data_IF_568342751560
#
_entry.id   IF_568342751560
#
_cell.length_a   1.000
_cell.length_b   1.000
_cell.length_c   1.000
_cell.angle_alpha   90.00
_cell.angle_beta   90.00
_cell.angle_gamma   90.00
#
_symmetry.space_group_name_H-M   'P 1'
#
loop_
_entity.id
_entity.type
_entity.pdbx_description
1 polymer ?
#
# COMPACT_ATOMS: atom_id res chain seq x y z
N UNK A 1 -30.79 -54.57 36.32
CA UNK A 1 -31.42 -54.35 34.73
C UNK A 1 -31.37 -53.42 34.12
N UNK A 2 -30.84 -53.28 32.78
CA UNK A 2 -30.69 -51.95 31.83
C UNK A 2 -31.78 -51.09 31.98
N UNK A 3 -31.78 -50.26 31.28
CA UNK A 3 -31.55 -49.50 29.73
C UNK A 3 -31.75 -48.06 29.69
N UNK A 4 -30.75 -47.78 29.41
CA UNK A 4 -30.11 -45.96 28.49
C UNK A 4 -31.42 -46.32 27.59
N UNK A 5 -31.87 -44.78 27.49
CA UNK A 5 -32.78 -45.01 25.85
C UNK A 5 -32.11 -43.14 25.36
N UNK A 6 -31.22 -43.71 24.11
CA UNK A 6 -30.79 -42.47 23.66
C UNK A 6 -31.78 -42.53 22.80
N UNK A 7 -31.94 -41.01 22.20
CA UNK A 7 -32.29 -40.76 21.13
C UNK A 7 -31.63 -40.32 19.93
N UNK A 8 -32.17 -40.67 18.64
CA UNK A 8 -31.17 -41.09 17.31
C UNK A 8 -31.35 -39.51 17.02
N UNK A 9 -29.98 -39.54 15.83
CA UNK A 9 -29.18 -38.66 15.14
C UNK A 9 -30.05 -38.80 13.93
N UNK A 10 -30.80 -37.87 13.28
CA UNK A 10 -31.67 -38.15 12.15
C UNK A 10 -30.25 -37.36 10.94
N UNK A 11 -30.12 -38.58 10.27
CA UNK A 11 -29.20 -38.28 9.40
C UNK A 11 -30.09 -38.06 7.69
N UNK A 12 -29.53 -37.21 7.07
CA UNK A 12 -30.07 -36.78 5.69
C UNK A 12 -29.99 -37.81 4.75
N UNK A 13 -30.47 -38.62 4.01
CA UNK A 13 -29.90 -39.19 2.97
C UNK A 13 -30.24 -38.50 1.65
N UNK A 14 -29.02 -38.76 0.33
CA UNK A 14 -29.22 -38.55 -0.60
C UNK A 14 -30.48 -39.36 -1.82
N UNK A 15 -30.78 -38.14 -2.39
CA UNK A 15 -31.61 -38.58 -3.83
C UNK A 15 -30.98 -38.02 -4.79
N UNK A 16 -30.77 -38.52 -5.97
CA UNK A 16 -30.20 -38.30 -7.14
C UNK A 16 -31.08 -39.09 -8.24
N UNK A 17 -30.95 -38.78 -9.76
CA UNK A 17 -31.43 -37.26 -10.49
C UNK A 17 -32.10 -37.56 -11.83
N UNK A 18 -32.61 -36.43 -12.20
CA UNK A 18 -32.81 -36.54 -13.58
C UNK A 18 -32.51 -35.63 -14.63
N UNK A 19 -32.38 -36.29 -15.36
CA UNK A 19 -31.84 -35.89 -17.35
C UNK A 19 -32.27 -34.22 -17.75
N UNK A 20 -31.43 -33.31 -18.11
CA UNK A 20 -30.77 -33.38 -19.55
C UNK A 20 -31.52 -33.16 -20.88
N UNK A 21 -31.39 -31.35 -21.30
CA UNK A 21 -31.52 -31.42 -22.73
C UNK A 21 -30.22 -30.15 -22.98
N UNK A 22 -29.55 -30.55 -24.18
CA UNK A 22 -28.65 -29.87 -24.74
C UNK A 22 -29.68 -29.36 -26.17
N UNK A 23 -28.93 -28.07 -26.66
CA UNK A 23 -28.83 -27.71 -28.00
C UNK A 23 -28.73 -26.01 -27.93
N UNK A 24 -27.81 -25.12 -28.42
CA UNK A 24 -27.28 -25.31 -30.52
C UNK A 24 -26.22 -24.29 -30.41
N UNK A 25 -25.26 -24.88 -31.14
CA UNK A 25 -24.13 -23.73 -31.67
C UNK A 25 -24.37 -23.06 -32.52
N UNK A 26 -23.01 -22.24 -32.71
CA UNK A 26 -22.55 -21.56 -34.16
C UNK A 26 -23.26 -19.66 -34.02
N UNK A 27 -22.02 -19.18 -34.78
CA UNK A 27 -21.52 -18.89 -35.23
C UNK A 27 -21.24 -17.26 -36.08
N UNK A 28 -19.60 -16.59 -35.70
CA UNK A 28 -18.30 -15.93 -36.59
C UNK A 28 -18.72 -14.85 -37.72
N UNK A 29 -17.76 -14.49 -37.58
CA UNK A 29 -17.26 -13.06 -38.27
C UNK A 29 -16.89 -11.57 -37.71
N UNK A 30 -16.15 -11.63 -37.48
CA UNK A 30 -14.72 -10.86 -38.63
C UNK A 30 -14.85 -9.68 -39.50
N UNK A 31 -14.13 -8.66 -39.46
CA UNK A 31 -13.22 -8.19 -40.09
C UNK A 31 -13.37 -6.33 -39.92
N UNK A 32 -11.88 -6.04 -39.38
CA UNK A 32 -10.92 -5.86 -40.05
C UNK A 32 -10.75 -4.33 -40.76
N UNK A 33 -10.27 -3.19 -40.59
CA UNK A 33 -9.34 -1.54 -40.67
C UNK A 33 -9.14 -1.02 -41.86
N UNK A 34 -8.76 0.18 -41.65
CA UNK A 34 -8.17 1.06 -42.66
C UNK A 34 -8.27 2.68 -42.47
N UNK A 35 -7.75 3.57 -41.51
CA UNK A 35 -6.28 3.56 -42.27
C UNK A 35 -6.63 5.27 -42.43
N UNK A 36 -6.02 6.06 -41.47
CA UNK A 36 -4.81 7.72 -41.98
C UNK A 36 -5.42 8.51 -42.80
N UNK A 37 -4.42 9.45 -43.17
CA UNK A 37 -3.91 10.48 -42.24
C UNK A 37 -4.13 11.91 -43.16
N UNK A 38 -4.15 13.05 -41.99
CA UNK A 38 -3.05 14.13 -43.12
C UNK A 38 -2.16 15.08 -42.58
N UNK A 39 -1.25 15.46 -43.11
CA UNK A 39 -0.02 16.26 -42.67
C UNK A 39 -1.31 17.43 -43.05
N UNK A 40 -0.36 18.98 -42.26
CA UNK A 40 0.37 19.98 -43.25
C UNK A 40 0.87 21.18 -41.68
N UNK A 41 2.14 21.24 -41.87
CA UNK A 41 3.25 22.18 -42.13
C UNK A 41 2.57 23.87 -42.16
N UNK A 42 3.29 24.43 -40.65
CA UNK A 42 5.16 25.31 -40.88
C UNK A 42 4.51 26.80 -40.87
N UNK A 43 5.27 27.73 -39.94
CA UNK A 43 5.91 28.90 -40.03
C UNK A 43 6.25 29.32 -39.39
N UNK A 44 7.46 29.83 -39.36
CA UNK A 44 8.82 30.84 -38.33
C UNK A 44 7.85 32.36 -38.87
N UNK A 45 8.52 33.45 -37.51
CA UNK A 45 9.04 34.86 -38.07
C UNK A 45 9.20 35.36 -36.66
N UNK A 46 10.14 35.53 -36.08
CA UNK A 46 11.49 36.30 -36.23
C UNK A 46 10.90 37.76 -36.11
N UNK A 47 12.53 38.57 -35.48
CA UNK A 47 12.29 40.29 -35.08
C UNK A 47 12.02 40.53 -33.83
N UNK A 48 12.07 41.84 -33.44
CA UNK A 48 13.40 42.38 -33.53
C UNK A 48 13.56 43.63 -31.99
N UNK A 49 14.52 43.20 -31.58
CA UNK A 49 15.13 44.62 -30.97
C UNK A 49 13.86 46.10 -30.37
N UNK A 50 14.01 46.56 -29.15
CA UNK A 50 14.70 47.87 -28.48
C UNK A 50 14.96 47.94 -27.41
N UNK A 51 15.61 48.76 -27.41
CA UNK A 51 16.87 49.32 -26.26
C UNK A 51 16.50 50.72 -26.00
N UNK A 52 15.93 51.44 -24.52
CA UNK A 52 16.15 52.75 -23.61
C UNK A 52 15.89 52.43 -22.78
N UNK A 53 17.26 52.72 -21.93
CA UNK A 53 17.74 53.72 -20.70
C UNK A 53 16.35 54.16 -19.20
N UNK A 54 16.33 53.63 -18.36
CA UNK A 54 16.37 54.21 -16.66
C UNK A 54 17.36 53.79 -16.16
N UNK A 55 18.01 54.96 -15.28
CA UNK A 55 19.09 54.89 -14.97
C UNK A 55 18.52 55.50 -13.75
N UNK A 56 18.39 54.53 -12.36
CA UNK A 56 18.19 55.25 -10.71
C UNK A 56 19.25 54.23 -9.82
N UNK A 57 20.26 54.51 -9.34
CA UNK A 57 20.33 54.23 -8.31
C UNK A 57 19.89 53.69 -7.50
N UNK A 58 20.83 52.45 -6.58
CA UNK A 58 20.86 51.95 -5.44
C UNK A 58 21.17 50.73 -4.98
N UNK A 59 21.73 50.80 -3.80
CA UNK A 59 21.99 49.44 -3.22
C UNK A 59 23.15 48.84 -3.86
N UNK A 60 24.26 48.70 -4.19
CA UNK A 60 25.11 47.45 -4.17
C UNK A 60 25.23 46.76 -3.46
N UNK A 61 24.24 45.23 -3.67
CA UNK A 61 24.46 43.78 -3.93
C UNK A 61 25.79 43.09 -3.53
N UNK A 62 26.03 44.09 -2.41
CA UNK A 62 27.20 43.13 -1.33
C UNK A 62 26.39 41.93 -1.50
N UNK A 63 26.43 40.71 -2.05
CA UNK A 63 26.17 39.38 -2.09
C UNK A 63 27.34 38.51 -1.36
N UNK A 64 27.36 39.06 0.30
CA UNK A 64 28.25 38.63 0.48
C UNK A 64 28.08 37.00 0.66
N UNK A 65 29.35 35.90 0.38
CA UNK A 65 28.91 35.03 0.05
C UNK A 65 29.73 34.26 1.63
N UNK A 66 28.27 34.41 2.25
CA UNK A 66 28.25 33.28 3.74
C UNK A 66 29.14 32.12 3.35
N UNK A 67 30.61 32.39 4.13
CA UNK A 67 31.27 31.42 3.91
C UNK A 67 30.71 30.25 4.65
N UNK A 68 31.18 28.99 4.20
CA UNK A 68 30.59 27.90 5.28
C UNK A 68 30.76 27.66 6.42
N UNK A 69 29.24 27.42 7.04
CA UNK A 69 28.44 27.52 8.44
C UNK A 69 29.68 26.58 9.02
N UNK A 70 30.53 27.27 10.60
CA UNK A 70 30.96 26.36 11.25
C UNK A 70 30.07 25.10 11.49
N UNK A 71 28.91 25.31 11.20
CA UNK A 71 27.84 23.66 11.72
C UNK A 71 27.88 22.91 10.52
N UNK A 72 27.91 23.44 8.94
CA UNK A 72 27.80 23.17 7.78
C UNK A 72 29.17 21.95 7.66
N UNK A 73 30.28 22.46 7.92
CA UNK A 73 31.81 21.86 8.82
C UNK A 73 31.52 20.60 8.88
N UNK A 74 30.74 21.33 10.55
CA UNK A 74 30.91 19.89 11.38
C UNK A 74 30.17 18.59 11.02
N UNK A 75 29.52 19.02 10.60
CA UNK A 75 27.89 17.84 9.96
C UNK A 75 28.57 17.09 8.95
N UNK A 76 29.05 18.03 7.76
CA UNK A 76 29.89 16.79 6.62
C UNK A 76 30.84 16.25 7.22
N UNK A 77 31.80 17.20 7.89
CA UNK A 77 32.88 15.81 8.85
C UNK A 77 32.50 14.27 9.47
N UNK A 78 31.22 15.23 9.78
CA UNK A 78 30.62 13.75 10.91
C UNK A 78 30.09 12.74 10.17
N UNK A 79 29.11 13.10 8.96
CA UNK A 79 28.67 11.94 7.44
C UNK A 79 29.50 11.89 7.04
N UNK A 80 30.58 11.96 6.62
CA UNK A 80 31.87 11.56 5.90
C UNK A 80 32.05 10.87 6.51
N UNK A 81 32.96 10.18 7.77
CA UNK A 81 33.10 9.64 8.77
C UNK A 81 31.83 8.20 9.26
N UNK A 82 30.98 9.08 9.17
CA UNK A 82 29.76 7.78 9.47
C UNK A 82 29.45 6.52 8.18
N UNK A 83 29.60 7.28 6.96
CA UNK A 83 29.38 6.36 5.72
C UNK A 83 30.92 6.14 5.63
N UNK A 84 31.98 5.96 5.56
CA UNK A 84 33.05 5.15 6.14
C UNK A 84 32.75 3.82 6.62
N UNK A 85 32.10 4.22 8.05
CA UNK A 85 31.92 3.36 9.29
C UNK A 85 30.77 2.36 8.83
N UNK A 86 29.98 2.69 8.28
CA UNK A 86 28.33 2.46 8.43
C UNK A 86 28.07 2.24 6.84
N UNK A 87 28.78 2.22 5.97
CA UNK A 87 28.65 2.47 4.59
C UNK A 87 27.23 3.08 4.03
N UNK A 88 26.59 3.23 4.85
CA UNK A 88 24.97 4.09 4.17
C UNK A 88 25.41 5.00 5.24
N UNK A 89 24.03 6.34 5.25
CA UNK A 89 23.51 7.78 5.51
C UNK A 89 22.39 7.75 6.48
N UNK A 90 22.00 6.52 6.69
CA UNK A 90 20.59 6.23 7.56
C UNK A 90 20.69 6.51 9.23
N UNK A 91 21.18 7.39 9.69
CA UNK A 91 21.97 7.88 10.41
C UNK A 91 20.25 7.82 11.46
N UNK A 92 20.50 7.11 13.16
CA UNK A 92 19.50 6.91 13.48
C UNK A 92 19.27 8.23 14.72
N UNK A 93 18.17 8.84 15.32
CA UNK A 93 17.69 9.71 15.77
C UNK A 93 18.60 10.12 16.87
N UNK A 94 18.65 9.27 17.72
CA UNK A 94 19.39 8.55 18.90
C UNK A 94 20.92 8.55 18.77
N UNK A 95 21.49 8.77 17.78
CA UNK A 95 22.95 8.22 17.15
C UNK A 95 23.67 9.62 17.79
N UNK A 96 24.80 9.47 18.63
CA UNK A 96 25.67 10.73 19.02
C UNK A 96 26.72 10.10 18.94
N UNK A 97 27.88 10.74 18.32
CA UNK A 97 29.46 10.61 18.29
C UNK A 97 29.85 10.11 19.69
N UNK A 98 30.51 8.89 19.51
CA UNK A 98 31.56 8.85 21.22
C UNK A 98 32.31 9.51 21.25
N UNK A 99 32.39 9.88 22.29
CA UNK A 99 34.07 10.61 22.63
C UNK A 99 35.03 9.71 22.88
N UNK A 100 36.17 10.17 22.67
CA UNK A 100 37.38 9.54 22.44
C UNK A 100 37.00 8.41 21.75
N UNK A 101 36.58 8.18 20.62
CA UNK A 101 36.80 7.36 19.37
C UNK A 101 37.70 7.85 18.60
N UNK A 102 38.82 7.31 18.47
CA UNK A 102 39.94 8.04 16.88
C UNK A 102 39.17 7.85 15.72
N UNK A 103 38.16 7.35 15.59
CA UNK A 103 37.69 7.52 14.34
C UNK A 103 37.14 8.69 13.82
N UNK A 104 36.77 8.70 15.25
CA UNK A 104 35.82 10.27 15.17
C UNK A 104 36.68 11.86 15.48
N UNK A 105 36.99 12.47 14.42
CA UNK A 105 37.55 13.63 14.51
C UNK A 105 37.03 14.44 15.99
N UNK A 106 38.29 14.82 17.10
CA UNK A 106 37.25 15.47 18.14
C UNK A 106 36.28 16.41 17.92
N UNK A 107 36.17 17.03 16.80
CA UNK A 107 35.46 18.52 16.96
C UNK A 107 34.11 17.97 17.08
N UNK A 108 33.98 16.51 16.36
CA UNK A 108 32.56 15.73 16.54
C UNK A 108 32.00 15.00 17.24
N UNK A 109 33.58 15.06 18.47
CA UNK A 109 32.65 14.12 19.47
C UNK A 109 31.68 14.57 20.84
N UNK A 110 30.93 13.89 21.04
CA UNK A 110 29.52 14.49 21.63
C UNK A 110 28.51 14.68 21.11
N UNK A 111 28.27 14.95 19.94
CA UNK A 111 27.67 15.53 18.67
C UNK A 111 26.21 14.57 18.19
N UNK A 112 25.50 15.22 18.62
CA UNK A 112 23.88 14.80 18.71
C UNK A 112 23.43 14.47 17.04
N UNK A 113 24.41 13.71 16.30
CA UNK A 113 24.89 13.28 14.68
C UNK A 113 23.37 13.20 13.97
N UNK A 114 22.34 12.35 14.92
CA UNK A 114 20.81 11.56 14.66
C UNK A 114 20.03 12.81 14.74
N UNK A 115 19.57 13.62 15.86
CA UNK A 115 19.01 15.11 15.71
C UNK A 115 19.36 16.11 14.70
N UNK A 116 21.13 15.97 14.41
CA UNK A 116 20.84 17.20 13.08
C UNK A 116 21.37 16.95 11.60
N UNK A 117 21.33 15.43 11.82
CA UNK A 117 20.72 14.94 10.25
C UNK A 117 19.36 14.84 9.93
N UNK A 118 18.29 14.76 11.24
CA UNK A 118 17.13 14.85 11.35
C UNK A 118 16.37 16.08 11.26
N UNK A 119 16.98 17.16 11.48
CA UNK A 119 17.10 19.01 11.51
C UNK A 119 16.53 19.33 9.92
N UNK A 120 18.77 18.35 9.76
CA UNK A 120 18.27 19.01 8.04
C UNK A 120 17.83 18.54 7.11
N UNK A 121 17.37 17.06 7.29
CA UNK A 121 15.96 16.47 6.52
C UNK A 121 15.02 17.75 6.83
N UNK A 122 14.30 17.92 7.10
CA UNK A 122 13.28 18.65 7.65
C UNK A 122 13.35 20.42 7.18
N UNK A 123 14.87 20.50 7.00
CA UNK A 123 15.24 22.16 6.41
C UNK A 123 15.18 21.89 5.04
N UNK A 124 16.00 20.53 4.35
CA UNK A 124 15.49 20.39 2.61
C UNK A 124 13.98 20.03 2.24
N UNK A 125 13.30 19.88 3.24
CA UNK A 125 11.74 19.23 3.03
C UNK A 125 10.72 20.61 3.26
N UNK A 126 11.47 21.60 3.94
CA UNK A 126 10.25 22.82 3.88
C UNK A 126 11.18 24.00 3.16
N UNK A 127 11.90 23.40 2.04
CA UNK A 127 12.52 24.34 1.22
C UNK A 127 13.22 25.64 1.88
N UNK A 128 13.93 25.06 3.37
CA UNK A 128 15.05 26.26 4.00
C UNK A 128 16.35 26.09 3.24
N UNK A 129 16.73 27.33 3.78
CA UNK A 129 17.95 28.02 2.51
C UNK A 129 19.64 26.91 3.18
N UNK A 130 19.46 26.24 1.97
CA UNK A 130 21.17 25.88 2.13
C UNK A 130 22.23 26.29 1.24
N UNK A 131 23.22 26.33 1.77
CA UNK A 131 24.27 27.44 1.23
C UNK A 131 25.11 26.11 -0.42
N UNK A 132 25.12 26.43 -1.37
CA UNK A 132 24.99 26.05 -2.58
C UNK A 132 26.42 24.42 -2.57
N UNK A 133 27.19 24.78 -2.08
CA UNK A 133 28.31 24.22 -1.10
C UNK A 133 27.89 23.11 -0.42
N UNK A 134 27.16 23.18 0.90
CA UNK A 134 26.60 22.24 1.22
C UNK A 134 25.55 20.84 0.66
N UNK A 135 24.99 22.06 -0.48
CA UNK A 135 24.18 20.96 -1.14
C UNK A 135 24.49 19.85 -2.12
N UNK A 136 25.74 20.65 -2.53
CA UNK A 136 26.67 19.28 -3.60
C UNK A 136 27.29 18.84 -2.84
N UNK A 137 28.06 19.16 -1.78
CA UNK A 137 28.69 18.15 -0.97
C UNK A 137 27.46 16.83 -0.52
N UNK A 138 26.51 17.20 0.24
CA UNK A 138 25.59 16.66 0.51
C UNK A 138 24.90 15.52 -0.99
N UNK A 139 25.14 15.50 -2.28
CA UNK A 139 24.86 15.09 -3.30
C UNK A 139 26.10 14.21 -3.40
N UNK A 140 27.02 15.16 -3.59
CA UNK A 140 28.22 13.94 -3.52
C UNK A 140 28.13 12.55 -1.90
N UNK A 141 28.16 13.18 -1.44
CA UNK A 141 28.06 11.63 -0.36
C UNK A 141 26.99 11.11 -0.62
N UNK A 142 25.94 11.37 -1.70
CA UNK A 142 24.79 10.34 -1.53
C UNK A 142 23.76 10.55 -0.47
N UNK A 143 23.79 11.55 -0.10
CA UNK A 143 23.14 11.71 1.11
C UNK A 143 21.09 11.49 1.09
N UNK A 144 20.47 10.77 1.46
CA UNK A 144 19.62 10.26 1.56
C UNK A 144 18.42 11.45 2.15
N UNK A 145 18.01 12.40 1.19
CA UNK A 145 16.89 13.65 1.48
C UNK A 145 15.58 13.09 1.89
N UNK A 146 15.11 12.21 1.44
CA UNK A 146 14.06 11.68 2.37
C UNK A 146 14.38 10.32 2.23
N UNK A 147 13.99 10.06 3.66
CA UNK A 147 14.12 8.24 4.14
C UNK A 147 12.92 7.85 3.70
N UNK A 148 11.76 8.30 3.38
CA UNK A 148 10.83 7.79 2.89
C UNK A 148 11.42 7.59 1.58
N UNK A 149 11.48 8.66 0.60
CA UNK A 149 11.72 7.84 -0.84
C UNK A 149 12.76 6.82 -0.83
N UNK A 150 13.99 6.77 0.25
CA UNK A 150 14.52 5.61 0.21
C UNK A 150 13.69 4.86 0.61
N UNK A 151 13.24 4.73 1.64
CA UNK A 151 12.64 3.39 2.03
C UNK A 151 11.73 2.97 1.04
N UNK A 152 10.61 3.38 0.03
CA UNK A 152 10.23 3.44 -1.15
C UNK A 152 11.05 2.35 -1.79
N UNK A 153 12.57 3.70 -2.44
CA UNK A 153 12.93 3.04 -3.58
C UNK A 153 13.93 1.55 -3.04
N UNK A 154 14.13 1.62 -2.03
CA UNK A 154 15.26 0.29 -1.96
C UNK A 154 15.03 -0.72 -1.08
N UNK A 155 13.39 -0.73 -0.17
CA UNK A 155 12.54 -1.47 0.26
C UNK A 155 11.89 -1.76 0.01
N UNK A 156 10.70 -0.97 -0.23
CA UNK A 156 9.33 -1.55 -0.35
C UNK A 156 8.84 -1.87 -1.40
N UNK A 157 9.51 -1.00 -2.51
CA UNK A 157 9.00 -1.12 -3.73
C UNK A 157 9.68 -2.77 -4.46
N UNK A 158 10.95 -2.26 -4.32
CA UNK A 158 11.87 -3.99 -4.80
C UNK A 158 11.02 -5.02 -3.91
N UNK A 159 10.48 -5.35 -2.42
CA UNK A 159 9.90 -6.23 -1.76
C UNK A 159 8.62 -6.20 -2.65
N UNK A 160 7.91 -5.65 -2.97
CA UNK A 160 6.95 -5.83 -3.61
C UNK A 160 6.64 -6.17 -4.91
N UNK A 161 7.76 -6.02 -5.32
CA UNK A 161 7.83 -6.33 -6.48
C UNK A 161 8.18 -8.21 -6.62
N UNK A 162 9.14 -8.59 -5.67
CA UNK A 162 9.84 -9.75 -5.33
C UNK A 162 8.57 -10.41 -4.79
N UNK A 163 7.66 -10.01 -4.30
CA UNK A 163 6.48 -10.80 -3.66
C UNK A 163 5.50 -11.31 -4.31
N UNK A 164 5.05 -10.49 -5.45
CA UNK A 164 4.59 -10.20 -6.75
C UNK A 164 4.92 -11.53 -7.43
N UNK A 165 6.31 -11.91 -7.91
CA UNK A 165 6.97 -12.64 -8.92
C UNK A 165 6.99 -14.09 -7.87
N UNK A 166 7.35 -14.19 -6.68
CA UNK A 166 7.20 -15.41 -5.62
C UNK A 166 5.86 -16.38 -6.04
N UNK A 167 4.55 -15.34 -5.33
CA UNK A 167 3.35 -15.64 -5.05
C UNK A 167 2.22 -15.39 -6.01
N UNK A 168 2.76 -14.60 -7.19
CA UNK A 168 1.96 -14.47 -8.62
C UNK A 168 0.71 -13.29 -8.32
N UNK A 169 0.95 -12.74 -7.05
CA UNK A 169 -0.31 -11.41 -6.43
C UNK A 169 0.72 -10.43 -5.78
N UNK A 170 0.07 -9.60 -5.49
CA UNK A 170 0.45 -8.12 -4.74
C UNK A 170 -0.50 -7.82 -3.32
N UNK A 171 -1.03 -9.06 -3.13
CA UNK A 171 -1.91 -9.19 -1.85
C UNK A 171 -0.99 -10.11 -0.62
N UNK A 172 -0.31 -8.42 -0.17
CA UNK A 172 0.77 -8.90 0.93
C UNK A 172 0.18 -9.29 2.25
N UNK A 173 0.20 -10.31 3.02
CA UNK A 173 -0.48 -10.65 4.12
C UNK A 173 -0.14 -9.40 5.41
N UNK A 174 -0.71 -8.52 6.37
CA UNK A 174 -0.16 -7.88 7.46
C UNK A 174 1.02 -8.33 8.48
N UNK A 175 1.24 -9.70 8.42
CA UNK A 175 2.24 -10.71 9.28
C UNK A 175 3.22 -11.10 8.06
N UNK A 176 3.04 -10.69 7.30
CA UNK A 176 4.68 -11.41 6.11
C UNK A 176 5.62 -10.26 6.59
N UNK A 177 6.88 -10.82 6.70
CA UNK A 177 7.69 -10.56 7.05
C UNK A 177 9.00 -10.94 6.08
N UNK A 178 9.72 -10.12 5.30
CA UNK A 178 10.58 -10.84 4.18
C UNK A 178 11.70 -11.58 4.77
N UNK A 179 11.93 -12.85 4.36
CA UNK A 179 12.82 -14.08 4.73
C UNK A 179 14.34 -13.07 4.73
N UNK A 180 15.01 -13.34 5.57
CA UNK A 180 16.30 -13.28 5.70
C UNK A 180 17.48 -14.03 5.42
N UNK A 181 18.39 -13.62 4.13
CA UNK A 181 19.03 -14.67 3.89
C UNK A 181 19.28 -15.39 2.33
N UNK A 182 17.50 -15.07 1.93
CA UNK A 182 17.45 -15.63 0.61
C UNK A 182 17.82 -14.62 -0.40
N UNK A 183 18.54 -15.04 -1.20
CA UNK A 183 18.76 -14.11 -2.23
C UNK A 183 17.99 -13.67 -3.47
N UNK A 184 16.38 -14.13 -3.25
CA UNK A 184 15.44 -13.99 -4.21
C UNK A 184 14.87 -12.68 -3.80
N UNK A 185 15.44 -12.31 -1.98
CA UNK A 185 14.66 -11.03 -1.64
C UNK A 185 15.90 -9.89 -1.94
N UNK A 186 14.99 -8.95 -1.86
CA UNK A 186 16.31 -7.37 -1.75
C UNK A 186 17.10 -7.46 -0.50
N UNK A 187 18.39 -7.39 0.05
CA UNK A 187 19.31 -7.74 1.18
C UNK A 187 18.56 -6.34 1.80
N UNK A 188 18.48 -5.52 1.70
CA UNK A 188 18.02 -4.07 2.50
C UNK A 188 16.36 -4.57 2.80
N UNK A 189 15.93 -5.74 2.51
CA UNK A 189 14.36 -5.85 2.43
C UNK A 189 14.35 -6.85 3.67
N UNK A 190 15.56 -7.60 3.63
CA UNK A 190 15.22 -8.84 4.83
C UNK A 190 15.10 -8.14 6.30
N UNK A 191 14.30 -9.10 6.78
CA UNK A 191 13.53 -8.27 8.18
C UNK A 191 12.53 -7.30 8.14
N UNK A 192 12.67 -7.28 7.08
CA UNK A 192 11.14 -6.22 7.07
C UNK A 192 10.10 -5.97 6.91
N UNK A 193 8.92 -5.87 7.99
CA UNK A 193 7.72 -6.17 7.87
C UNK A 193 6.79 -5.30 7.08
N UNK A 194 7.41 -6.15 5.63
CA UNK A 194 6.98 -5.63 4.58
C UNK A 194 4.66 -5.68 4.41
N UNK A 195 4.66 -6.59 5.50
CA UNK A 195 3.16 -6.93 5.28
C UNK A 195 2.61 -5.73 6.24
N UNK A 196 3.21 -5.03 7.08
CA UNK A 196 2.35 -4.34 8.08
C UNK A 196 2.87 -2.42 6.74
N UNK A 197 4.12 -2.53 6.63
CA UNK A 197 3.76 -1.30 5.68
C UNK A 197 3.02 -1.46 4.49
N UNK A 198 2.88 -2.26 3.61
CA UNK A 198 1.50 -2.25 2.65
C UNK A 198 0.30 -2.25 3.61
N UNK A 199 -0.18 -2.62 4.84
CA UNK A 199 -1.35 -2.19 5.13
C UNK A 199 -1.55 -0.78 5.42
N UNK A 200 -0.28 -0.10 6.00
CA UNK A 200 -0.42 1.15 6.05
C UNK A 200 -0.60 2.50 4.91
N UNK A 201 0.01 1.45 3.69
CA UNK A 201 -0.52 2.59 2.40
C UNK A 201 -1.54 1.96 1.68
N UNK A 202 -2.36 1.29 2.42
CA UNK A 202 -3.58 0.82 2.26
C UNK A 202 -4.31 1.52 2.92
N UNK A 203 -4.47 1.77 4.56
CA UNK A 203 -5.56 2.24 5.16
C UNK A 203 -4.96 3.98 5.51
N UNK A 204 -3.78 4.00 5.61
CA UNK A 204 -2.95 5.22 6.37
C UNK A 204 -2.77 6.60 5.66
N UNK A 205 -2.62 6.24 4.18
CA UNK A 205 -2.26 6.87 3.14
C UNK A 205 -0.93 7.27 3.36
N UNK A 206 -0.41 6.07 3.90
CA UNK A 206 1.71 6.57 4.50
C UNK A 206 2.09 6.20 2.87
N UNK A 207 2.94 6.82 2.91
CA UNK A 207 4.09 6.92 1.23
C UNK A 207 2.90 7.32 -0.15
N UNK A 208 1.63 8.09 0.84
CA UNK A 208 1.00 9.09 -1.06
C UNK A 208 1.77 9.50 -1.74
N UNK A 209 2.73 10.40 -1.22
CA UNK A 209 3.35 10.76 -2.63
C UNK A 209 4.00 10.00 -3.46
N UNK A 210 4.92 9.24 -2.94
CA UNK A 210 5.48 7.74 -3.42
C UNK A 210 4.34 7.32 -4.25
N UNK A 211 3.32 6.98 -3.86
CA UNK A 211 2.16 6.06 -3.97
C UNK A 211 1.87 6.60 -5.43
N UNK A 212 1.86 8.01 -5.50
CA UNK A 212 1.31 8.88 -6.79
C UNK A 212 2.46 8.51 -8.08
N UNK A 213 3.84 9.24 -7.38
CA UNK A 213 4.73 8.98 -8.33
C UNK A 213 5.11 7.08 -9.02
N UNK A 214 4.72 6.16 -8.57
CA UNK A 214 4.81 4.71 -8.86
C UNK A 214 3.47 4.58 -9.11
N UNK A 215 2.52 5.34 -9.42
CA UNK A 215 1.12 4.39 -9.92
C UNK A 215 0.99 3.98 -10.69
N UNK A 216 1.53 3.93 -11.96
CA UNK A 216 1.40 2.87 -12.81
C UNK A 216 2.25 2.01 -13.10
N UNK A 217 3.35 1.97 -11.77
CA UNK A 217 4.02 0.71 -11.78
C UNK A 217 3.37 -0.17 -10.74
N UNK A 218 2.71 0.37 -9.65
CA UNK A 218 1.48 -0.21 -8.96
C UNK A 218 0.22 -0.83 -9.70
N UNK A 219 -0.05 -0.04 -9.93
CA UNK A 219 -1.31 -0.38 -11.46
C UNK A 219 -0.71 -1.90 -12.24
N UNK A 220 0.27 -1.89 -12.73
CA UNK A 220 0.99 -2.73 -13.65
C UNK A 220 0.88 -3.80 -12.71
N UNK A 221 1.54 -3.96 -11.70
CA UNK A 221 1.41 -4.88 -10.06
C UNK A 221 0.00 -5.30 -10.10
N UNK A 222 -0.75 -4.72 -10.17
CA UNK A 222 -2.23 -5.71 -9.93
C UNK A 222 -2.55 -5.15 -8.39
N UNK A 223 -1.46 -3.80 -7.82
CA UNK A 223 -1.69 -3.78 -6.49
C UNK A 223 -3.23 -3.21 -5.45
N UNK A 224 -3.04 -4.18 -4.89
CA UNK A 224 -4.63 -4.07 -4.49
C UNK A 224 -4.65 -2.55 -3.10
N UNK A 225 -5.14 -1.84 -3.46
CA UNK A 225 -5.67 -1.01 -2.42
C UNK A 225 -6.93 -1.59 -1.26
N UNK A 226 -6.85 -0.76 -0.31
CA UNK A 226 -7.71 -1.10 0.60
C UNK A 226 -9.48 -1.39 0.11
N UNK A 227 -9.59 -0.43 -0.70
CA UNK A 227 -11.02 -0.76 -1.31
C UNK A 227 -11.13 -1.94 -2.28
N UNK A 228 -10.15 -2.29 -3.23
CA UNK A 228 -10.25 -3.38 -3.80
C UNK A 228 -10.17 -4.67 -2.77
N UNK A 229 -9.38 -4.79 -1.81
CA UNK A 229 -9.63 -5.75 -0.86
C UNK A 229 -10.73 -6.15 -0.35
N UNK A 230 -11.60 -5.32 0.30
CA UNK A 230 -12.87 -5.21 1.41
C UNK A 230 -13.88 -5.62 0.28
N UNK A 231 -13.83 -5.04 -1.19
CA UNK A 231 -14.52 -4.68 -2.69
C UNK A 231 -15.07 -6.74 -2.94
N UNK A 232 -13.52 -7.09 -3.21
CA UNK A 232 -12.64 -8.73 -3.36
C UNK A 232 -13.41 -9.92 -2.63
N UNK A 233 -13.64 -9.54 -1.06
CA UNK A 233 -13.81 -10.32 0.09
C UNK A 233 -15.56 -10.48 0.13
N UNK A 234 -15.80 -8.83 -0.30
CA UNK A 234 -17.68 -9.07 -0.51
C UNK A 234 -17.90 -9.58 -1.49
N UNK A 235 -17.15 -9.33 -2.80
CA UNK A 235 -18.00 -9.91 -3.51
C UNK A 235 -17.63 -11.67 -4.19
N UNK A 236 -16.75 -11.96 -3.55
CA UNK A 236 -15.96 -13.34 -3.83
C UNK A 236 -16.62 -14.00 -3.23
N UNK A 237 -16.76 -13.67 -1.85
CA UNK A 237 -16.64 -14.43 -0.76
C UNK A 237 -18.04 -14.25 0.40
N UNK A 238 -18.47 -12.95 0.90
CA UNK A 238 -19.25 -12.42 1.82
C UNK A 238 -21.10 -12.57 0.93
N UNK A 239 -21.37 -11.97 0.05
CA UNK A 239 -22.59 -12.11 -1.12
C UNK A 239 -23.08 -13.14 -1.49
N UNK A 240 -21.91 -14.01 -2.02
CA UNK A 240 -21.93 -15.26 -2.78
C UNK A 240 -22.63 -16.25 -1.32
N UNK A 241 -21.90 -16.44 -0.09
CA UNK A 241 -22.42 -16.99 0.88
C UNK A 241 -23.97 -16.77 1.64
N UNK A 242 -24.24 -15.33 1.82
CA UNK A 242 -25.71 -14.82 2.07
C UNK A 242 -26.36 -15.68 1.32
N UNK A 243 -26.23 -15.37 -0.31
CA UNK A 243 -27.15 -16.04 -1.04
C UNK A 243 -27.40 -17.65 -0.72
N UNK A 244 -26.00 -18.33 -0.76
CA UNK A 244 -26.25 -19.71 0.10
C UNK A 244 -27.08 -19.66 1.27
N UNK A 245 -26.89 -19.10 2.38
CA UNK A 245 -27.22 -19.01 3.26
C UNK A 245 -29.00 -19.23 2.94
N UNK A 246 -29.20 -18.32 2.51
CA UNK A 246 -30.52 -17.96 1.98
C UNK A 246 -31.33 -18.93 1.27
N UNK A 247 -30.87 -20.00 0.59
CA UNK A 247 -31.47 -21.02 -0.60
C UNK A 247 -31.24 -22.06 0.34
N UNK A 248 -30.66 -22.54 1.63
CA UNK A 248 -30.60 -23.47 2.45
C UNK A 248 -31.11 -23.30 3.60
N UNK A 249 -31.86 -22.25 4.66
CA UNK A 249 -32.55 -21.99 5.90
C UNK A 249 -33.92 -21.39 5.48
N UNK A 250 -33.93 -20.60 4.19
CA UNK A 250 -34.92 -19.79 3.89
C UNK A 250 -34.77 -18.55 4.16
N UNK A 251 -34.57 -17.82 5.28
CA UNK A 251 -34.03 -16.84 6.00
C UNK A 251 -32.19 -16.60 5.42
N UNK A 252 -32.40 -15.10 5.93
CA UNK A 252 -30.62 -14.77 6.26
C UNK A 252 -30.41 -14.35 7.52
N UNK A 253 -31.16 -14.80 9.05
CA UNK A 253 -30.78 -14.72 10.33
C UNK A 253 -29.39 -15.38 10.61
N UNK A 254 -28.50 -15.00 10.14
CA UNK A 254 -27.05 -15.88 10.66
C UNK A 254 -26.83 -15.50 12.30
N UNK A 255 -26.89 -16.52 12.82
CA UNK A 255 -26.41 -16.77 14.04
C UNK A 255 -24.98 -16.40 14.05
N UNK A 256 -24.51 -15.63 15.22
CA UNK A 256 -23.11 -15.07 14.72
C UNK A 256 -21.83 -16.11 15.02
N UNK A 257 -22.24 -17.37 16.28
CA UNK A 257 -21.42 -18.72 15.39
C UNK A 257 -21.07 -18.91 14.69
N UNK A 258 -22.14 -18.93 13.39
CA UNK A 258 -22.34 -19.40 12.35
C UNK A 258 -21.38 -19.28 11.25
N UNK A 259 -20.02 -20.56 10.84
CA UNK A 259 -19.27 -20.55 10.22
C UNK A 259 -19.67 -21.62 8.47
N UNK A 260 -18.97 -21.05 7.76
CA UNK A 260 -19.50 -21.26 6.39
C UNK A 260 -19.08 -23.05 6.69
N UNK A 261 -19.35 -24.30 6.30
CA UNK A 261 -19.31 -25.68 5.78
C UNK A 261 -18.42 -25.32 5.06
N UNK A 262 -17.05 -26.19 5.01
CA UNK A 262 -16.36 -26.74 3.68
C UNK A 262 -17.13 -27.64 2.52
N UNK A 263 -17.98 -27.56 2.29
CA UNK A 263 -18.56 -28.25 1.42
C UNK A 263 -19.79 -27.63 0.34
N UNK A 264 -20.00 -28.14 -0.74
CA UNK A 264 -20.96 -27.40 -1.67
C UNK A 264 -22.48 -27.29 -0.91
N UNK A 265 -23.09 -26.46 -0.98
CA UNK A 265 -22.89 -25.62 -2.03
C UNK A 265 -22.35 -24.08 -1.82
N UNK A 266 -21.58 -23.95 -0.67
CA UNK A 266 -20.61 -22.71 -0.22
C UNK A 266 -19.58 -22.66 -0.74
N UNK A 267 -19.35 -21.24 -1.46
CA UNK A 267 -18.35 -20.95 -2.51
C UNK A 267 -17.24 -21.35 -1.59
N UNK A 268 -15.94 -22.05 -2.13
CA UNK A 268 -14.82 -22.17 -1.97
C UNK A 268 -14.05 -21.86 -1.07
N UNK A 269 -14.12 -20.47 -1.63
CA UNK A 269 -13.34 -19.37 -1.24
C UNK A 269 -13.61 -18.69 0.41
N UNK A 270 -14.61 -18.85 0.69
CA UNK A 270 -15.40 -18.86 1.94
C UNK A 270 -15.54 -19.82 2.87
N UNK A 271 -14.94 -20.85 2.57
CA UNK A 271 -14.80 -22.29 3.92
C UNK A 271 -14.20 -21.55 4.84
N UNK A 272 -14.82 -22.15 5.77
CA UNK A 272 -14.49 -22.16 7.59
C UNK A 272 -14.48 -20.11 8.06
N UNK A 273 -15.05 -19.61 7.11
CA UNK A 273 -15.27 -18.47 7.29
C UNK A 273 -16.24 -18.19 8.28
N UNK A 274 -16.16 -17.45 9.59
CA UNK A 274 -17.01 -16.59 10.45
C UNK A 274 -18.09 -15.86 10.05
N UNK A 275 -19.19 -16.62 8.80
CA UNK A 275 -19.69 -15.60 8.73
C UNK A 275 -20.83 -14.85 9.68
N UNK A 276 -20.99 -15.70 10.86
CA UNK A 276 -21.77 -14.55 11.16
C UNK A 276 -21.25 -13.60 11.96
N UNK A 277 -20.22 -13.47 12.33
CA UNK A 277 -19.09 -12.62 12.87
C UNK A 277 -19.04 -11.21 11.56
N UNK A 278 -19.21 -11.61 10.62
CA UNK A 278 -18.81 -11.32 9.85
C UNK A 278 -20.43 -9.90 9.67
N UNK A 279 -20.88 -10.66 9.46
CA UNK A 279 -22.87 -10.02 9.30
C UNK A 279 -22.79 -9.49 11.06
N UNK A 280 -22.21 -9.64 11.71
CA UNK A 280 -22.66 -8.99 13.22
C UNK A 280 -21.88 -7.20 12.93
N UNK A 281 -20.44 -7.78 12.02
CA UNK A 281 -20.08 -6.42 11.97
C UNK A 281 -20.65 -5.56 10.71
N UNK A 282 -20.78 -6.08 9.98
CA UNK A 282 -22.17 -5.68 8.96
C UNK A 282 -22.90 -4.51 9.56
N UNK A 283 -23.74 -5.30 10.47
CA UNK A 283 -25.14 -4.69 11.15
C UNK A 283 -24.60 -3.54 12.06
N UNK A 284 -23.49 -3.77 12.66
CA UNK A 284 -22.62 -2.49 13.73
C UNK A 284 -22.06 -1.54 13.26
N UNK A 285 -22.23 -1.47 11.24
CA UNK A 285 -21.51 -0.54 10.85
C UNK A 285 -19.71 -0.63 11.01
N UNK A 286 -19.12 -1.57 11.46
CA UNK A 286 -17.88 -1.54 12.11
C UNK A 286 -16.89 -2.54 10.55
N UNK A 287 -17.63 -2.69 9.70
CA UNK A 287 -17.09 -3.24 8.82
C UNK A 287 -17.96 -3.29 7.33
N UNK A 288 -17.63 -3.10 6.08
CA UNK A 288 -17.90 -3.17 5.14
C UNK A 288 -19.04 -2.35 5.19
N UNK A 289 -19.40 -1.23 5.53
CA UNK A 289 -20.34 -0.25 5.70
C UNK A 289 -20.70 0.48 3.96
N UNK A 290 -19.77 0.63 3.35
CA UNK A 290 -19.69 1.25 1.86
C UNK A 290 -19.75 0.07 0.75
N UNK A 291 -19.69 -1.23 1.16
CA UNK A 291 -20.06 -2.30 0.55
C UNK A 291 -21.55 -2.79 0.70
N UNK A 292 -21.83 -2.46 2.05
CA UNK A 292 -23.36 -2.69 2.05
C UNK A 292 -24.42 -1.67 1.99
N UNK A 293 -23.93 -0.37 1.75
CA UNK A 293 -24.33 0.58 1.32
C UNK A 293 -25.03 0.47 -0.49
N UNK A 294 -23.44 -0.07 -0.80
CA UNK A 294 -23.78 0.06 -2.24
C UNK A 294 -25.07 -0.76 -2.73
N UNK A 295 -24.72 -2.40 -2.37
CA UNK A 295 -25.95 -3.08 -2.35
C UNK A 295 -26.76 -3.18 -1.75
N UNK A 296 -27.49 -2.70 -0.92
CA UNK A 296 -28.64 -2.58 -0.13
C UNK A 296 -29.67 -3.15 -0.72
N UNK A 297 -30.02 -2.72 -2.24
CA UNK A 297 -31.15 -3.40 -2.85
C UNK A 297 -30.97 -4.68 -3.10
N UNK A 298 -29.82 -5.36 -2.89
CA UNK A 298 -29.29 -6.78 -3.16
C UNK A 298 -29.14 -7.43 -1.59
N UNK A 299 -29.37 -6.86 -0.84
CA UNK A 299 -29.41 -6.86 0.88
C UNK A 299 -30.74 -7.09 0.63
N UNK A 300 -31.37 -6.51 0.84
CA UNK A 300 -33.10 -5.78 1.03
C UNK A 300 -33.82 -6.61 0.60
N UNK A 301 -33.37 -7.34 -1.37
CA UNK A 301 -34.50 -8.59 -1.93
C UNK A 301 -34.05 -10.12 -1.48
N UNK A 302 -32.79 -10.10 -1.09
CA UNK A 302 -32.06 -11.01 0.01
C UNK A 302 -32.66 -11.24 1.48
N UNK A 303 -33.48 -10.81 1.90
CA UNK A 303 -34.07 -9.89 2.69
C UNK A 303 -33.52 -10.21 4.32
N UNK A 304 -32.20 -9.64 3.84
CA UNK A 304 -31.14 -9.45 5.38
C UNK A 304 -31.48 -8.66 5.99
N UNK A 305 -31.32 -9.29 7.38
CA UNK A 305 -32.16 -8.68 8.98
C UNK A 305 -30.86 -7.76 9.22
N UNK A 306 -31.19 -6.36 9.19
CA UNK A 306 -30.61 -5.33 9.23
C UNK A 306 -30.78 -4.94 10.74
N UNK A 307 -31.63 -4.85 11.66
CA UNK A 307 -32.06 -5.43 12.91
C UNK A 307 -31.81 -6.13 13.33
N UNK A 308 -31.81 -6.81 14.44
CA UNK A 308 -31.75 -7.87 15.36
C UNK A 308 -33.73 -8.10 15.50
N UNK A 309 -34.53 -7.19 15.71
CA UNK A 309 -35.32 -7.06 15.62
C UNK A 309 -36.37 -7.36 14.72
N UNK A 310 -35.85 -7.10 13.41
CA UNK A 310 -36.71 -7.61 11.93
C UNK A 310 -36.62 -8.87 11.83
N UNK A 311 -36.15 -9.24 12.68
CA UNK A 311 -35.94 -11.05 12.62
C UNK A 311 -37.42 -11.61 13.45
N UNK A 312 -37.89 -11.01 13.80
CA UNK A 312 -38.99 -11.24 14.80
C UNK A 312 -40.49 -10.84 14.39
N UNK A 313 -40.60 -11.28 12.86
CA UNK A 313 -41.93 -10.58 12.30
C UNK A 313 -43.31 -12.29 11.77
N UNK A 314 -44.24 -12.50 12.49
CA UNK A 314 -44.82 -13.70 12.16
C UNK A 314 -43.98 -14.70 11.08
#
# INVERSE_FOLDING_TARGET
MLSIRLTARRAWRLAQPVQAVSTSACSAARLRCLVAPRHFSSTLSDGSIDSSDAVKNGAELAKGYQGESAWEKKILTALRVYKQLHGDLLVSFSFTIPSGDERWPPVTWGYKLGAAVSNLRTKIENKGYLSAGMEEELDKLGFVRSTYQFKWDNIVLPALRQFRQVHGHADVPVWFVVPSGDEAWPELAWGYRLGRAVSKIRGEHHYSAQVDMSKEELDRMDFCYEKSISDRKWEEKILPSLQVYRQEFGDCIIPTAFTVPSCPPWPEKAWKMPLGIVVNCIRSRVAYAEQAARDKEVLDALGFAWSRDDAVVE
#
